data_IF_126884141247
#
_entry.id   IF_126884141247
#
_cell.length_a   1.000
_cell.length_b   1.000
_cell.length_c   1.000
_cell.angle_alpha   90.00
_cell.angle_beta   90.00
_cell.angle_gamma   90.00
#
_symmetry.space_group_name_H-M   'P 1'
#
loop_
_entity.id
_entity.type
_entity.pdbx_description
1 polymer ?
#
# COMPACT_ATOMS: atom_id res chain seq x y z
N UNK A 1 -18.12 -38.59 9.59
CA UNK A 1 -17.24 -38.58 10.85
C UNK A 1 -16.56 -37.24 9.71
N UNK A 2 -16.73 -36.39 9.38
CA UNK A 2 -16.70 -35.01 8.52
C UNK A 2 -14.88 -34.73 8.98
N UNK A 3 -14.28 -34.51 8.74
CA UNK A 3 -12.43 -33.94 8.60
C UNK A 3 -13.22 -33.06 8.46
N UNK A 4 -13.32 -31.96 9.77
CA UNK A 4 -13.34 -30.53 9.57
C UNK A 4 -11.58 -30.11 9.19
N UNK A 5 -11.37 -30.04 8.07
CA UNK A 5 -9.86 -29.63 7.40
C UNK A 5 -9.86 -28.33 7.52
N UNK A 6 -9.52 -28.01 9.11
CA UNK A 6 -9.19 -26.90 10.06
C UNK A 6 -7.82 -26.38 8.79
N UNK A 7 -8.34 -24.93 7.80
CA UNK A 7 -7.53 -24.79 7.32
C UNK A 7 -6.48 -24.36 8.28
N UNK A 8 -5.42 -24.60 8.37
CA UNK A 8 -4.48 -24.46 8.80
C UNK A 8 -3.47 -23.68 9.85
N UNK A 9 -3.57 -23.55 11.08
CA UNK A 9 -3.32 -22.14 11.59
C UNK A 9 -1.94 -21.58 11.09
N UNK A 10 -1.25 -22.36 9.95
CA UNK A 10 -0.22 -21.53 9.65
C UNK A 10 -0.76 -21.07 8.26
N UNK A 11 -1.72 -20.93 7.47
CA UNK A 11 -2.14 -20.38 6.35
C UNK A 11 -2.73 -19.05 6.83
N UNK A 12 -3.37 -18.86 8.08
CA UNK A 12 -3.95 -17.85 8.63
C UNK A 12 -2.48 -16.66 8.96
N UNK A 13 -1.61 -17.47 9.64
CA UNK A 13 -0.33 -16.94 10.21
C UNK A 13 0.69 -16.01 8.98
N UNK A 14 0.52 -17.25 7.93
CA UNK A 14 1.42 -16.45 7.03
C UNK A 14 0.37 -15.48 5.85
N UNK A 15 -0.92 -15.45 6.27
CA UNK A 15 -1.28 -14.27 5.27
C UNK A 15 -1.38 -12.95 6.34
N UNK A 16 -1.59 -13.03 7.62
CA UNK A 16 -1.04 -11.99 8.24
C UNK A 16 0.33 -11.36 8.05
N UNK A 17 1.26 -12.06 8.01
CA UNK A 17 3.17 -11.78 7.82
C UNK A 17 2.59 -11.17 6.44
N UNK A 18 2.20 -11.94 5.30
CA UNK A 18 2.51 -11.08 4.21
C UNK A 18 1.38 -9.55 4.00
N UNK A 19 0.39 -9.80 4.42
CA UNK A 19 0.06 -8.26 4.52
C UNK A 19 0.50 -7.01 5.55
N UNK A 20 1.24 -7.46 6.63
CA UNK A 20 2.13 -6.69 7.35
C UNK A 20 3.58 -6.29 6.01
N UNK A 21 3.91 -6.90 5.80
CA UNK A 21 5.40 -7.35 4.76
C UNK A 21 4.81 -5.74 3.64
N UNK A 22 3.98 -6.63 3.01
CA UNK A 22 3.14 -5.56 1.70
C UNK A 22 2.97 -3.99 2.07
N UNK A 23 2.69 -3.46 3.45
CA UNK A 23 2.60 -2.23 4.10
C UNK A 23 4.05 -1.46 4.12
N UNK A 24 4.91 -2.56 4.35
CA UNK A 24 6.01 -1.86 5.13
C UNK A 24 7.31 -1.93 3.57
N UNK A 25 7.06 -2.53 2.65
CA UNK A 25 7.08 -2.18 1.11
C UNK A 25 6.59 -1.09 0.62
N UNK A 26 5.73 -0.78 1.02
CA UNK A 26 4.70 0.38 0.19
C UNK A 26 5.50 1.48 0.66
N UNK A 27 5.83 1.44 2.32
CA UNK A 27 6.22 3.02 2.89
C UNK A 27 7.83 3.23 2.47
N UNK A 28 8.25 2.34 2.18
CA UNK A 28 9.97 2.25 1.69
C UNK A 28 9.97 2.43 -0.01
N UNK A 29 9.54 2.34 -0.61
CA UNK A 29 8.83 2.91 -2.14
C UNK A 29 8.44 4.57 -2.22
N UNK A 30 7.50 4.79 -1.08
CA UNK A 30 7.13 6.00 -1.05
C UNK A 30 7.98 7.43 -0.41
N UNK A 31 8.89 6.42 0.34
CA UNK A 31 9.77 7.51 1.50
C UNK A 31 11.02 7.71 0.14
N UNK A 32 11.28 6.54 -0.58
CA UNK A 32 12.35 6.93 -1.61
C UNK A 32 12.38 8.10 -2.70
N UNK A 33 10.56 7.89 -3.08
CA UNK A 33 10.17 8.68 -3.75
C UNK A 33 10.35 10.25 -3.25
N UNK A 34 9.73 10.50 -1.80
CA UNK A 34 9.91 11.89 -1.68
C UNK A 34 11.05 12.25 -1.69
N UNK A 35 12.01 11.86 -0.70
CA UNK A 35 13.59 12.11 -0.79
C UNK A 35 13.93 12.28 -2.44
N UNK A 36 13.83 11.38 -3.49
CA UNK A 36 14.37 11.81 -4.58
C UNK A 36 13.92 13.07 -5.06
N UNK A 37 12.56 12.91 -5.01
CA UNK A 37 12.01 13.89 -5.51
C UNK A 37 11.99 15.03 -5.01
N UNK A 38 12.26 15.44 -3.34
CA UNK A 38 12.65 17.14 -2.47
C UNK A 38 14.28 16.69 -2.98
N UNK A 39 15.07 16.06 -3.71
CA UNK A 39 16.58 16.37 -3.90
C UNK A 39 16.20 17.11 -5.15
N UNK A 40 15.61 16.33 -5.67
CA UNK A 40 15.21 17.32 -7.19
C UNK A 40 14.76 18.76 -7.22
N UNK A 41 14.46 18.78 -6.35
CA UNK A 41 13.49 19.89 -6.40
C UNK A 41 14.44 21.06 -5.71
N UNK A 42 15.36 20.86 -4.55
CA UNK A 42 16.23 21.70 -4.06
C UNK A 42 17.29 21.64 -5.05
N UNK A 43 18.31 20.67 -5.87
CA UNK A 43 19.12 20.99 -7.42
C UNK A 43 18.28 21.93 -7.93
N UNK A 44 16.89 21.60 -8.70
CA UNK A 44 16.53 22.95 -9.37
C UNK A 44 16.44 23.98 -8.74
N UNK A 45 16.53 24.29 -7.29
CA UNK A 45 16.06 25.61 -6.57
C UNK A 45 17.19 26.54 -6.49
N UNK A 46 18.62 25.67 -6.14
CA UNK A 46 20.10 25.51 -6.13
C UNK A 46 20.29 26.07 -7.63
N UNK A 47 19.89 25.33 -8.18
CA UNK A 47 21.05 25.62 -9.56
C UNK A 47 20.71 26.09 -10.81
N UNK A 48 19.21 26.13 -10.71
CA UNK A 48 18.61 26.76 -11.88
C UNK A 48 16.59 27.75 -11.31
N UNK A 49 16.51 28.26 -10.69
CA UNK A 49 15.82 29.16 -9.84
C UNK A 49 14.71 29.77 -10.88
N UNK A 50 15.14 29.86 -12.25
CA UNK A 50 14.28 30.67 -12.92
C UNK A 50 14.25 29.96 -13.95
N UNK A 51 14.42 28.57 -14.38
CA UNK A 51 14.42 27.81 -15.11
C UNK A 51 12.78 27.07 -15.05
N UNK A 52 12.93 26.76 -16.18
CA UNK A 52 11.71 25.66 -16.25
C UNK A 52 10.99 24.30 -14.99
N UNK A 53 10.21 24.65 -14.09
CA UNK A 53 10.32 23.36 -13.14
C UNK A 53 10.23 21.94 -13.69
N UNK A 54 11.30 21.32 -14.30
CA UNK A 54 11.81 19.92 -14.94
C UNK A 54 11.14 18.62 -14.11
N UNK A 55 11.39 19.17 -12.74
CA UNK A 55 10.88 18.07 -11.53
C UNK A 55 9.59 17.70 -11.33
N UNK A 56 8.57 18.82 -12.32
CA UNK A 56 7.57 18.17 -12.49
C UNK A 56 7.14 16.68 -13.34
N UNK A 57 8.28 16.44 -14.26
CA UNK A 57 8.05 15.01 -15.05
C UNK A 57 7.80 13.94 -14.08
N UNK A 58 9.77 13.79 -13.56
CA UNK A 58 9.50 12.36 -12.08
C UNK A 58 8.10 12.71 -11.35
N UNK A 59 7.71 13.98 -10.95
CA UNK A 59 6.56 14.05 -10.19
C UNK A 59 5.37 13.48 -10.64
N UNK A 60 5.27 13.75 -11.91
CA UNK A 60 3.70 13.41 -12.65
C UNK A 60 4.04 12.00 -13.14
N UNK A 61 5.10 11.03 -13.81
CA UNK A 61 5.04 10.55 -13.62
C UNK A 61 5.02 9.03 -13.11
N UNK A 62 5.83 9.06 -11.95
CA UNK A 62 5.94 7.96 -11.32
C UNK A 62 4.87 8.88 -9.78
N UNK A 63 4.57 9.62 -9.48
CA UNK A 63 3.56 9.89 -8.59
C UNK A 63 2.42 8.89 -8.49
N UNK A 64 1.94 9.16 -10.02
CA UNK A 64 0.74 8.52 -10.51
C UNK A 64 0.62 6.67 -9.91
N UNK A 65 1.67 6.38 -9.90
CA UNK A 65 1.95 5.12 -9.30
C UNK A 65 1.66 5.09 -8.15
N UNK A 66 2.41 5.87 -7.36
CA UNK A 66 2.42 6.16 -5.63
C UNK A 66 1.01 6.27 -5.31
N UNK A 67 0.09 7.30 -6.38
CA UNK A 67 -1.31 7.52 -5.55
C UNK A 67 -2.00 6.14 -5.83
N UNK A 68 -1.89 5.79 -6.64
CA UNK A 68 -3.06 4.60 -7.26
C UNK A 68 -2.43 3.34 -6.20
N UNK A 69 -0.89 3.82 -5.85
CA UNK A 69 -0.93 1.62 -4.90
C UNK A 69 -1.09 2.30 -3.16
N UNK A 70 -0.94 4.43 -3.25
CA UNK A 70 -1.77 4.31 -1.97
C UNK A 70 -3.09 4.08 -2.10
N UNK A 71 -4.10 4.43 -3.15
CA UNK A 71 -5.43 3.88 -3.07
C UNK A 71 -5.55 2.48 -2.81
N UNK A 72 -4.64 1.54 -3.36
CA UNK A 72 -5.21 0.22 -2.72
C UNK A 72 -4.67 -0.18 -1.45
N UNK A 73 -3.90 0.51 -0.48
CA UNK A 73 -3.83 0.26 0.59
C UNK A 73 -4.46 0.79 1.21
N UNK A 74 -5.12 2.20 1.38
CA UNK A 74 -6.05 2.77 2.44
C UNK A 74 -7.12 2.86 1.99
N UNK A 75 -7.64 2.21 0.27
CA UNK A 75 -9.14 2.13 0.06
C UNK A 75 -9.47 0.68 0.13
N UNK A 76 -8.35 -0.20 -0.38
CA UNK A 76 -9.28 -1.41 -0.70
C UNK A 76 -9.04 -2.42 0.45
N UNK A 77 -7.90 -1.78 1.14
CA UNK A 77 -7.67 -3.03 2.39
C UNK A 77 -8.54 -2.53 3.43
N UNK A 78 -9.38 -1.45 3.39
CA UNK A 78 -10.14 -1.11 4.47
C UNK A 78 -11.30 -1.83 4.29
N UNK A 79 -11.93 -1.80 3.16
CA UNK A 79 -13.18 -2.75 2.52
C UNK A 79 -12.98 -4.03 2.65
N UNK A 80 -11.30 -4.50 2.53
CA UNK A 80 -11.29 -5.78 2.28
C UNK A 80 -11.25 -6.45 4.04
N UNK A 81 -10.88 -5.72 5.29
CA UNK A 81 -11.09 -6.21 6.47
C UNK A 81 -12.54 -6.13 7.11
N UNK A 82 -13.38 -5.07 6.43
CA UNK A 82 -14.44 -5.06 6.48
C UNK A 82 -15.45 -6.16 5.93
N UNK A 83 -14.99 -6.35 5.07
CA UNK A 83 -15.53 -7.32 4.43
C UNK A 83 -15.47 -8.70 4.98
N UNK A 84 -14.46 -9.30 4.74
CA UNK A 84 -14.28 -10.59 5.43
C UNK A 84 -14.67 -10.60 7.13
N UNK A 85 -15.01 -9.40 7.95
CA UNK A 85 -15.36 -9.32 9.47
C UNK A 85 -17.10 -9.74 9.10
N UNK A 86 -17.53 -8.84 7.74
CA UNK A 86 -18.94 -8.94 7.70
C UNK A 86 -19.13 -10.47 7.16
N UNK A 87 -18.22 -11.34 6.65
CA UNK A 87 -18.70 -12.54 6.06
C UNK A 87 -18.19 -13.67 7.42
N UNK A 88 -17.56 -13.62 8.37
CA UNK A 88 -17.49 -14.12 9.97
C UNK A 88 -18.80 -14.16 10.42
N UNK A 89 -19.92 -13.09 10.09
CA UNK A 89 -20.49 -12.81 11.15
C UNK A 89 -21.97 -13.40 10.79
N UNK A 90 -21.75 -13.58 9.34
CA UNK A 90 -22.81 -14.52 8.30
C UNK A 90 -22.82 -15.78 9.12
N UNK A 91 -21.56 -16.47 9.08
CA UNK A 91 -21.16 -17.96 9.41
C UNK A 91 -21.59 -18.09 10.96
N UNK A 92 -20.91 -17.39 11.85
CA UNK A 92 -21.42 -17.54 13.24
C UNK A 92 -22.63 -17.68 13.71
N UNK A 93 -23.33 -16.61 13.19
CA UNK A 93 -25.02 -16.11 13.44
C UNK A 93 -25.86 -17.45 13.14
N UNK A 94 -25.41 -18.37 12.45
CA UNK A 94 -26.28 -19.28 11.42
C UNK A 94 -26.59 -20.76 12.42
N UNK A 95 -25.99 -20.98 13.58
CA UNK A 95 -26.95 -22.21 14.82
C UNK A 95 -27.42 -21.69 15.52
#
# INVERSE_FOLDING_TARGET
MSELERPSDDTLRDRAITILKKRRDFHAHLLVYVLFNAGLVVVWATATPTAFFWPVFPLAFWGIGVVMNAWDVYLSADFSEDRIQRQMHRLQGGH
#
